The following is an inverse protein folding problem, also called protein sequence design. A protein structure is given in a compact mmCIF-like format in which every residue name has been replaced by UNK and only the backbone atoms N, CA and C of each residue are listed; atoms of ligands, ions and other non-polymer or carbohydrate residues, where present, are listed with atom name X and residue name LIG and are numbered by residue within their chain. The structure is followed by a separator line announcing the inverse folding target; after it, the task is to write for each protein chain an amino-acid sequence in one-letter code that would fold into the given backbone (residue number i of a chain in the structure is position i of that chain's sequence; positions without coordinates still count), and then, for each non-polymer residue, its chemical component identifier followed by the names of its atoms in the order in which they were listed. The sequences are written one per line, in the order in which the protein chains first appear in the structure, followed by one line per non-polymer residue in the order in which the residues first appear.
data_IF_320993242596
#
_entry.id   IF_320993242596
#
_cell.length_a   1.000
_cell.length_b   1.000
_cell.length_c   1.000
_cell.angle_alpha   90.00
_cell.angle_beta   90.00
_cell.angle_gamma   90.00
#
_symmetry.space_group_name_H-M   'P 1'
#
loop_
_entity.id
_entity.type
_entity.pdbx_description
1 polymer ?
#
# COMPACT_ATOMS: atom_id res chain seq x y z
N UNK A 1 -9.95 12.75 -13.05
CA UNK A 1 -8.82 11.98 -13.40
C UNK A 1 -7.53 12.13 -12.90
N UNK A 2 -6.58 13.05 -12.48
CA UNK A 2 -5.73 13.19 -11.84
C UNK A 2 -5.51 13.33 -10.30
N UNK A 3 -7.08 13.57 -10.07
CA UNK A 3 -7.18 13.49 -8.59
C UNK A 3 -7.57 12.50 -7.72
N UNK A 4 -7.78 11.39 -9.23
CA UNK A 4 -8.43 10.34 -9.18
C UNK A 4 -7.02 9.57 -8.62
N UNK A 5 -5.94 9.51 -9.50
CA UNK A 5 -5.06 8.80 -9.81
C UNK A 5 -4.41 9.47 -7.91
N UNK A 6 -3.85 10.78 -7.19
CA UNK A 6 -3.73 11.07 -6.69
C UNK A 6 -3.99 10.05 -5.10
N UNK A 7 -5.89 10.03 -5.16
CA UNK A 7 -6.70 9.42 -4.13
C UNK A 7 -6.04 8.09 -4.50
N UNK A 8 -6.10 7.15 -5.14
CA UNK A 8 -5.67 5.96 -5.32
C UNK A 8 -4.45 5.52 -4.72
N UNK A 9 -3.43 6.60 -5.39
CA UNK A 9 -2.18 6.38 -4.50
C UNK A 9 -2.22 6.37 -3.04
N UNK A 10 -2.43 7.20 -2.69
CA UNK A 10 -2.53 8.33 -1.41
C UNK A 10 -3.31 6.55 -0.66
N UNK A 11 -4.68 6.25 -0.96
CA UNK A 11 -5.50 5.15 -0.26
C UNK A 11 -4.69 3.76 -0.29
N UNK A 12 -3.41 3.42 -1.29
CA UNK A 12 -2.60 1.89 -0.87
C UNK A 12 -1.90 2.11 -0.62
N UNK A 13 -1.23 3.47 -0.33
CA UNK A 13 0.02 3.78 0.81
C UNK A 13 -0.63 3.44 2.04
N UNK A 14 -1.61 3.97 2.68
CA UNK A 14 -2.51 4.28 3.65
C UNK A 14 -2.73 2.41 4.32
N UNK A 15 -2.91 1.63 3.33
CA UNK A 15 -3.14 0.27 3.10
C UNK A 15 -2.15 -0.41 3.11
N UNK A 16 -1.01 -0.07 3.07
CA UNK A 16 0.42 -0.41 3.10
C UNK A 16 1.13 -0.60 4.45
N UNK A 17 0.06 0.78 5.91
CA UNK A 17 0.83 0.96 7.21
C UNK A 17 0.60 -0.34 7.93
N UNK A 18 -0.53 -1.05 8.17
CA UNK A 18 -0.78 -1.74 8.95
C UNK A 18 0.00 -3.25 8.31
N UNK A 19 0.42 -3.53 7.18
CA UNK A 19 1.18 -4.33 6.32
C UNK A 19 2.71 -4.10 7.29
N UNK A 20 3.21 -3.14 7.00
CA UNK A 20 4.57 -2.57 7.14
C UNK A 20 4.76 -2.52 8.84
N UNK A 21 3.35 -2.26 9.52
CA UNK A 21 3.64 -2.75 11.21
C UNK A 21 3.82 -4.37 11.75
N UNK A 22 3.25 -4.86 10.85
CA UNK A 22 3.31 -6.41 10.74
C UNK A 22 4.28 -7.49 10.70
N UNK A 23 5.37 -6.12 9.97
CA UNK A 23 6.19 -7.12 9.46
C UNK A 23 7.21 -7.72 10.18
N UNK A 24 7.21 -9.04 9.94
CA UNK A 24 8.27 -10.33 10.88
C UNK A 24 9.62 -10.17 10.80
N UNK A 25 9.82 -9.07 10.10
CA UNK A 25 11.44 -8.16 9.84
C UNK A 25 11.57 -7.22 9.93
N UNK A 26 10.61 -6.64 10.41
CA UNK A 26 10.20 -5.29 10.69
C UNK A 26 11.90 -4.84 11.94
N UNK A 27 11.91 -5.45 12.69
CA UNK A 27 13.07 -5.27 13.36
C UNK A 27 14.65 -5.01 13.23
N UNK A 28 14.42 -5.39 12.08
CA UNK A 28 16.34 -4.91 10.91
C UNK A 28 16.00 -3.94 10.73
N UNK A 29 14.86 -2.50 10.70
CA UNK A 29 14.75 -1.36 10.28
C UNK A 29 14.69 -0.89 11.54
N UNK A 30 16.14 -0.23 11.82
CA UNK A 30 16.80 0.57 13.11
C UNK A 30 15.69 1.71 13.08
N UNK A 31 15.55 2.60 12.48
CA UNK A 31 14.20 4.14 12.05
C UNK A 31 13.29 3.59 12.70
N UNK A 32 12.87 4.86 13.28
CA UNK A 32 11.01 4.61 13.65
C UNK A 32 10.44 4.82 11.74
N UNK A 33 9.44 3.29 12.04
CA UNK A 33 8.56 3.39 10.91
C UNK A 33 7.81 4.14 10.84
N UNK A 34 7.32 4.58 11.92
CA UNK A 34 6.36 5.91 11.63
C UNK A 34 6.59 6.86 10.98
N UNK A 35 7.76 7.62 10.88
CA UNK A 35 8.51 8.36 10.21
C UNK A 35 8.71 7.54 8.71
N UNK A 36 9.07 6.36 8.12
CA UNK A 36 9.35 6.14 7.02
C UNK A 36 7.97 5.72 6.60
N UNK A 37 6.82 5.40 7.03
CA UNK A 37 5.15 5.49 6.65
C UNK A 37 4.96 7.07 6.30
N UNK A 38 5.56 7.85 7.00
CA UNK A 38 4.93 9.23 6.76
C UNK A 38 5.52 9.78 5.78
N UNK A 39 7.12 9.74 5.49
CA UNK A 39 7.61 9.81 4.60
C UNK A 39 7.37 9.21 3.60
N UNK A 40 7.06 8.06 3.29
CA UNK A 40 5.79 7.04 2.32
C UNK A 40 5.06 8.04 1.58
N UNK A 41 4.14 8.35 2.02
CA UNK A 41 2.50 8.19 2.00
C UNK A 41 3.46 10.31 1.20
N UNK A 42 4.30 10.63 1.13
CA UNK A 42 4.79 11.79 0.34
C UNK A 42 5.37 11.22 -0.75
N UNK A 43 6.35 10.31 -0.56
CA UNK A 43 7.71 10.09 -1.68
C UNK A 43 7.81 8.47 -1.69
N UNK A 44 6.62 7.89 -1.52
CA UNK A 44 6.64 6.33 -1.81
C UNK A 44 7.67 5.67 -2.13
N UNK A 45 7.60 6.29 -4.31
CA UNK A 45 8.98 5.51 -4.45
C UNK A 45 10.01 5.42 -3.72
N UNK A 46 10.45 6.31 -3.37
CA UNK A 46 11.76 6.83 -2.12
C UNK A 46 11.79 6.43 -1.32
N UNK A 47 11.26 5.82 -0.13
CA UNK A 47 11.25 5.23 0.94
C UNK A 47 11.02 3.51 0.92
N UNK A 48 10.16 3.08 -0.02
CA UNK A 48 10.09 1.66 -0.17
C UNK A 48 11.19 0.80 -0.51
N UNK A 49 11.92 1.34 -1.35
CA UNK A 49 13.14 0.41 -2.06
C UNK A 49 13.95 0.06 -0.64
N UNK A 50 14.67 1.39 0.16
CA UNK A 50 15.62 1.04 0.73
C UNK A 50 15.13 0.46 2.09
N UNK A 51 13.99 0.65 2.44
CA UNK A 51 12.98 -0.85 3.23
C UNK A 51 13.39 -1.82 2.75
N UNK A 52 13.07 -2.47 1.91
CA UNK A 52 13.03 -3.42 1.13
C UNK A 52 14.53 -4.06 0.93
N UNK A 53 15.35 -3.40 0.83
CA UNK A 53 16.73 -3.96 1.02
C UNK A 53 17.11 -4.03 2.59
N UNK A 54 16.70 -3.23 3.38
CA UNK A 54 17.12 -3.41 4.78
C UNK A 54 16.40 -4.27 5.17
N UNK A 55 15.19 -4.81 4.98
CA UNK A 55 14.73 -6.37 5.30
C UNK A 55 15.83 -7.54 5.07
N UNK A 56 16.40 -7.46 3.91
CA UNK A 56 17.31 -8.26 3.90
C UNK A 56 18.37 -8.66 3.96
N UNK A 57 19.03 -7.72 5.53
CA UNK A 57 20.05 -7.89 5.76
C UNK A 57 20.17 -9.27 7.32
N UNK A 58 20.72 -9.74 7.85
CA UNK A 58 20.99 -10.43 8.92
C UNK A 58 20.19 -9.67 10.34
N UNK A 59 19.61 -10.68 11.13
CA UNK A 59 18.81 -9.79 12.18
C UNK A 59 20.09 -9.45 13.02
N UNK A 60 20.38 -8.87 13.65
CA UNK A 60 21.13 -8.54 14.51
C UNK A 60 20.66 -9.29 16.05
N UNK A 61 21.73 -9.94 16.37
CA UNK A 61 21.68 -10.97 17.54
C UNK A 61 21.45 -10.57 18.70
N UNK A 62 21.82 -9.06 18.39
CA UNK A 62 22.60 -8.75 19.82
C UNK A 62 21.47 -7.18 20.51
N UNK A 63 19.75 -7.13 19.47
CA UNK A 63 19.37 -6.00 19.51
C UNK A 63 17.60 -6.62 20.75
N UNK A 64 16.88 -6.34 21.32
CA UNK A 64 15.61 -6.82 21.95
C UNK A 64 14.72 -6.23 20.35
N UNK A 65 13.54 -6.90 19.81
CA UNK A 65 13.51 -6.33 18.78
C UNK A 65 12.42 -4.92 19.29
N UNK A 66 12.20 -4.23 18.32
CA UNK A 66 12.27 -2.92 18.80
C UNK A 66 10.31 -2.62 19.41
N UNK A 67 9.82 -2.14 20.21
CA UNK A 67 8.63 -1.92 20.49
C UNK A 67 7.88 -1.37 19.74
N UNK A 68 6.58 -1.97 19.23
CA UNK A 68 5.74 -1.43 18.44
C UNK A 68 5.19 0.04 18.82
N UNK A 69 5.54 0.96 17.81
CA UNK A 69 4.80 2.24 18.33
C UNK A 69 3.35 2.43 18.87
N UNK A 70 3.03 3.75 19.57
CA UNK A 70 1.37 3.56 19.69
C UNK A 70 0.88 3.84 18.35
N UNK A 71 1.26 4.50 17.42
CA UNK A 71 0.69 4.49 16.00
C UNK A 71 0.33 3.21 15.44
N UNK A 72 1.60 2.47 15.24
CA UNK A 72 1.53 1.20 14.87
C UNK A 72 0.44 0.15 15.60
N UNK A 73 0.17 0.15 16.85
CA UNK A 73 -0.33 -0.40 17.51
C UNK A 73 -2.01 -0.10 17.01
N UNK A 74 -2.27 1.03 16.94
CA UNK A 74 -3.89 1.57 16.27
C UNK A 74 -3.74 0.86 15.37
N UNK A 75 -2.91 1.29 14.41
CA UNK A 75 -3.28 0.77 13.18
C UNK A 75 -3.30 -0.49 12.24
N UNK A 76 -2.79 -1.73 13.37
CA UNK A 76 -2.54 -2.89 13.48
C UNK A 76 -4.08 -3.46 13.85
N UNK A 77 -4.51 -3.05 15.10
CA UNK A 77 -5.68 -3.21 15.56
C UNK A 77 -6.43 -2.67 14.76
N UNK A 78 -6.58 -1.57 14.05
CA UNK A 78 -8.24 -1.05 13.42
C UNK A 78 -7.74 -1.90 11.81
N UNK A 79 -6.84 -2.69 11.40
CA UNK A 79 -6.57 -2.88 10.68
C UNK A 79 -7.38 -3.44 9.63
N UNK A 80 -8.58 -4.07 9.96
CA UNK A 80 -10.12 -4.22 9.49
C UNK A 80 -10.50 -3.18 8.57
N UNK A 81 -10.66 -1.52 9.64
CA UNK A 81 -11.33 -0.49 9.69
C UNK A 81 -10.32 0.22 8.02
N UNK A 82 -9.35 -0.12 8.52
CA UNK A 82 -7.87 0.86 7.44
C UNK A 82 -8.56 -0.07 6.04
N UNK A 83 -8.54 -1.25 6.31
CA UNK A 83 -8.40 -2.32 4.92
C UNK A 83 -9.94 -1.85 4.21
N UNK A 84 -10.64 -1.86 4.93
CA UNK A 84 -12.67 -0.94 4.49
C UNK A 84 -12.06 0.43 4.07
N UNK A 85 -11.94 1.60 4.85
CA UNK A 85 -11.49 2.54 4.32
C UNK A 85 -10.92 2.51 3.10
N UNK A 86 -9.66 2.57 3.17
CA UNK A 86 -8.32 2.53 1.94
C UNK A 86 -8.84 1.84 0.75
N UNK A 87 -9.77 0.39 0.87
CA UNK A 87 -10.55 -0.19 0.00
C UNK A 87 -11.76 0.17 -0.98
N UNK A 88 -12.30 1.07 -0.02
CA UNK A 88 -13.34 1.97 -0.43
C UNK A 88 -13.30 3.38 -0.96
N UNK A 89 -11.83 3.81 -0.66
CA UNK A 89 -11.23 5.19 -1.29
C UNK A 89 -10.88 4.63 -2.86
N UNK A 90 -9.71 3.49 -2.52
CA UNK A 90 -9.42 2.88 -3.80
C UNK A 90 -10.60 3.03 -5.36
N UNK A 91 -11.41 2.35 -4.90
CA UNK A 91 -12.78 2.32 -5.63
C UNK A 91 -13.42 3.11 -6.19
N UNK A 92 -13.88 4.45 -5.05
CA UNK A 92 -14.42 5.56 -5.38
C UNK A 92 -12.89 6.39 -6.08
N UNK A 93 -11.86 6.75 -5.75
CA UNK A 93 -11.04 6.54 -7.00
C UNK A 93 -10.86 6.52 -7.96
N UNK A 94 -10.91 5.36 -8.53
CA UNK A 94 -11.57 4.66 -9.84
C UNK A 94 -12.38 5.31 -10.95
N UNK A 95 -13.50 4.92 -9.94
CA UNK A 95 -14.86 5.15 -10.45
C UNK A 95 -14.94 7.30 -10.83
N UNK A 96 -14.16 7.96 -10.19
CA UNK A 96 -13.64 9.58 -10.22
C UNK A 96 -12.59 9.81 -11.01
N UNK A 97 -11.57 9.19 -11.29
CA UNK A 97 -10.84 8.60 -12.63
C UNK A 97 -11.70 9.04 -13.99
N UNK A 98 -12.72 7.80 -13.54
CA UNK A 98 -13.25 7.72 -14.92
C UNK A 98 -14.17 8.52 -15.25
N UNK A 99 -15.06 9.00 -14.21
CA UNK A 99 -16.82 8.93 -14.39
C UNK A 99 -16.69 10.64 -13.85
N UNK A 100 -15.68 11.56 -13.05
CA UNK A 100 -16.09 12.34 -11.97
C UNK A 100 -16.29 13.78 -12.89
N UNK A 101 -15.81 14.18 -13.93
CA UNK A 101 -16.54 14.73 -14.65
C UNK A 101 -16.94 14.56 -16.34
N UNK A 102 -17.56 13.34 -16.46
CA UNK A 102 -18.14 12.91 -17.47
C UNK A 102 -19.08 13.82 -18.40
N UNK A 103 -19.99 14.85 -17.96
CA UNK A 103 -20.58 15.80 -18.03
C UNK A 103 -19.55 16.94 -18.86
N UNK A 104 -18.48 17.24 -18.52
CA UNK A 104 -17.86 18.71 -19.11
C UNK A 104 -17.37 18.78 -20.52
N UNK A 105 -17.78 17.29 -21.25
CA UNK A 105 -17.46 17.48 -22.54
C UNK A 105 -16.12 17.55 -22.80
N UNK A 106 -15.60 16.50 -22.52
CA UNK A 106 -14.07 16.00 -22.67
C UNK A 106 -13.69 14.31 -23.38
N UNK A 107 -14.56 14.72 -24.12
CA UNK A 107 -14.59 13.29 -25.08
C UNK A 107 -14.76 12.15 -24.81
N UNK A 108 -14.29 10.92 -25.73
CA UNK A 108 -14.41 9.79 -25.72
C UNK A 108 -13.54 8.76 -24.94
N UNK A 109 -13.21 7.76 -24.53
CA UNK A 109 -12.84 7.31 -24.13
C UNK A 109 -11.01 7.18 -24.90
N UNK A 110 -11.11 7.32 -26.07
CA UNK A 110 -10.01 7.00 -26.79
C UNK A 110 -9.13 8.45 -26.33
N UNK A 111 -10.27 10.10 -26.43
CA UNK A 111 -9.11 10.78 -26.32
C UNK A 111 -8.85 11.12 -24.87
N UNK A 112 -9.47 10.91 -24.06
CA UNK A 112 -8.82 10.19 -22.22
C UNK A 112 -7.83 9.56 -22.21
N UNK A 113 -7.79 8.33 -22.57
CA UNK A 113 -6.93 7.87 -23.04
C UNK A 113 -5.40 8.75 -23.26
N UNK A 114 -5.11 9.34 -24.65
CA UNK A 114 -4.71 10.04 -24.76
C UNK A 114 -3.62 11.02 -23.93
N UNK A 115 -5.14 11.41 -23.59
CA UNK A 115 -4.70 12.58 -22.40
C UNK A 115 -3.72 12.26 -21.19
N UNK A 116 -4.65 10.47 -20.37
CA UNK A 116 -3.87 9.80 -19.59
C UNK A 116 -2.44 9.63 -20.02
N UNK A 117 -2.12 9.32 -20.98
CA UNK A 117 -0.67 9.40 -21.93
C UNK A 117 0.13 10.66 -21.44
N UNK A 118 -0.78 11.13 -22.09
CA UNK A 118 0.33 12.57 -22.13
C UNK A 118 0.28 13.29 -20.66
N UNK A 119 -0.50 13.17 -20.05
CA UNK A 119 -0.20 13.46 -18.51
C UNK A 119 0.55 13.17 -17.92
N UNK A 120 0.82 11.82 -17.95
CA UNK A 120 1.69 10.75 -17.14
C UNK A 120 3.25 11.01 -17.62
N UNK A 121 3.32 11.66 -18.70
CA UNK A 121 4.98 11.47 -18.83
C UNK A 121 4.88 13.27 -19.52
N UNK A 122 4.35 14.34 -19.40
CA UNK A 122 4.54 15.50 -18.94
C UNK A 122 4.64 15.73 -17.49
N UNK A 123 3.59 15.32 -16.60
CA UNK A 123 4.22 15.92 -15.15
C UNK A 123 4.67 14.45 -14.75
N UNK A 124 5.36 14.83 -14.00
CA UNK A 124 6.56 14.34 -13.14
C UNK A 124 6.19 13.63 -11.70
N UNK A 125 4.78 14.30 -11.19
CA UNK A 125 4.09 14.09 -9.76
C UNK A 125 3.25 12.88 -10.93
N UNK A 126 2.75 12.70 -11.82
CA UNK A 126 2.08 12.28 -12.31
C UNK A 126 3.12 10.56 -12.62
N UNK A 127 4.28 11.00 -13.45
CA UNK A 127 5.38 9.63 -13.54
C UNK A 127 5.47 9.28 -12.30
N UNK A 128 5.72 9.73 -11.10
CA UNK A 128 6.00 9.37 -9.96
C UNK A 128 4.98 8.07 -9.13
N UNK A 129 3.60 8.60 -9.27
CA UNK A 129 2.51 7.59 -9.08
C UNK A 129 2.52 6.16 -9.92
N UNK A 130 2.39 6.51 -10.98
CA UNK A 130 2.95 5.55 -12.20
C UNK A 130 3.85 3.82 -11.33
N UNK A 131 4.85 4.69 -11.37
CA UNK A 131 6.40 3.91 -10.54
C UNK A 131 5.58 3.23 -8.87
N UNK A 132 4.94 4.36 -8.25
CA UNK A 132 4.85 3.81 -6.97
C UNK A 132 3.35 2.71 -7.60
N UNK A 133 2.41 2.81 -8.09
CA UNK A 133 1.53 1.45 -8.22
C UNK A 133 2.34 0.50 -9.08
N UNK A 134 3.10 0.54 -9.35
CA UNK A 134 4.43 -0.36 -10.21
C UNK A 134 4.83 -1.20 -9.01
N UNK A 135 5.86 -0.29 -7.99
CA UNK A 135 6.81 -1.07 -7.21
C UNK A 135 5.52 -1.53 -6.10
N UNK A 136 4.15 -1.12 -5.59
CA UNK A 136 3.37 -1.40 -4.87
C UNK A 136 3.00 -3.06 -5.03
N UNK A 137 2.33 -3.01 -6.73
CA UNK A 137 2.00 -4.54 -7.07
C UNK A 137 3.32 -5.59 -6.97
N UNK A 138 4.25 -4.87 -7.25
CA UNK A 138 5.68 -6.08 -7.23
C UNK A 138 5.40 -6.05 -5.49
N UNK A 139 5.47 -5.24 -4.58
CA UNK A 139 6.40 -5.40 -3.40
C UNK A 139 4.93 -5.58 -2.22
N UNK A 140 4.00 -5.36 -2.78
CA UNK A 140 2.78 -5.86 -1.69
C UNK A 140 2.44 -7.40 -1.72
N UNK A 141 2.93 -8.32 -2.84
CA UNK A 141 2.54 -9.98 -2.39
C UNK A 141 3.75 -10.59 -2.09
N UNK A 142 5.34 -10.18 -1.50
CA UNK A 142 6.30 -10.34 -1.42
C UNK A 142 6.05 -10.07 0.18
N UNK A 143 5.73 -8.83 0.51
CA UNK A 143 5.44 -9.18 2.05
C UNK A 143 4.10 -9.01 2.73
N UNK A 144 3.31 -9.15 1.91
CA UNK A 144 2.28 -10.31 1.89
C UNK A 144 2.29 -11.72 2.56
N UNK A 145 3.17 -12.58 1.56
CA UNK A 145 3.85 -13.51 1.71
C UNK A 145 4.96 -14.51 3.11
N UNK A 146 5.73 -12.81 3.13
CA UNK A 146 6.61 -12.81 4.36
C UNK A 146 5.69 -13.12 5.93
N UNK A 147 4.75 -12.46 5.81
CA UNK A 147 3.22 -12.33 6.62
C UNK A 147 2.52 -13.05 6.97
N UNK A 148 2.01 -14.27 6.02
CA UNK A 148 1.72 -14.58 6.22
C UNK A 148 0.92 -15.41 7.23
N UNK A 149 2.26 -15.66 8.07
CA UNK A 149 1.77 -16.35 9.22
C UNK A 149 1.11 -15.39 10.53
N UNK A 150 1.18 -14.08 10.17
CA UNK A 150 0.31 -13.64 11.02
C UNK A 150 -1.36 -13.19 10.57
N UNK A 151 -1.57 -13.50 9.74
CA UNK A 151 -3.05 -14.07 9.19
C UNK A 151 -3.98 -15.64 9.82
N UNK A 152 -5.02 -15.66 10.03
CA UNK A 152 -5.79 -16.22 11.16
C UNK A 152 -5.96 -18.02 9.99
N UNK A 153 -5.54 -18.77 10.41
CA UNK A 153 -5.13 -20.08 9.85
C UNK A 153 -6.30 -20.36 8.99
N UNK A 154 -7.63 -20.18 9.06
CA UNK A 154 -8.26 -20.52 7.82
C UNK A 154 -8.36 -19.76 6.61
N UNK A 155 -7.90 -18.64 6.67
CA UNK A 155 -7.65 -17.50 5.69
C UNK A 155 -6.59 -17.56 4.58
N UNK A 156 -5.34 -18.07 5.37
CA UNK A 156 -3.94 -17.99 4.91
C UNK A 156 -3.58 -18.59 3.10
N UNK A 157 -4.52 -19.52 2.70
CA UNK A 157 -4.71 -19.99 1.47
C UNK A 157 -5.34 -19.01 0.38
N UNK A 158 -6.39 -18.47 0.87
CA UNK A 158 -7.22 -17.63 0.23
C UNK A 158 -6.21 -16.23 -0.07
N UNK A 159 -5.54 -15.78 1.19
CA UNK A 159 -4.54 -14.15 0.97
C UNK A 159 -3.29 -14.77 0.30
N UNK A 160 -2.72 -16.18 0.31
CA UNK A 160 -1.42 -16.62 -0.55
C UNK A 160 -2.04 -16.65 -2.04
N UNK A 161 -3.17 -16.68 -2.68
CA UNK A 161 -3.86 -16.29 -3.84
C UNK A 161 -4.02 -15.13 -4.36
N UNK A 162 -4.60 -14.65 -3.75
CA UNK A 162 -5.17 -13.00 -3.61
C UNK A 162 -4.35 -11.66 -3.33
N UNK A 163 -3.17 -12.36 -3.24
CA UNK A 163 -1.68 -11.27 -2.60
C UNK A 163 -1.18 -10.53 -3.80
N UNK A 164 -1.47 -11.03 -5.23
CA UNK A 164 -0.79 -11.08 -6.05
C UNK A 164 -1.91 -10.03 -7.32
N UNK A 165 -2.64 -9.65 -6.56
CA UNK A 165 -4.15 -8.89 -6.90
C UNK A 165 -4.43 -7.77 -6.31
N UNK A 166 -3.38 -6.53 -6.81
CA UNK A 166 -3.11 -5.39 -6.42
C UNK A 166 -4.18 -4.75 -5.67
N UNK A 167 -4.00 -4.05 -4.52
CA UNK A 167 -4.95 -3.13 -3.57
C UNK A 167 -5.60 -4.68 -3.01
N UNK A 168 -6.25 -5.38 -3.63
CA UNK A 168 -7.06 -6.51 -3.21
C UNK A 168 -6.75 -7.60 -2.33
N UNK A 169 -5.34 -8.02 -2.66
CA UNK A 169 -4.59 -8.68 -1.68
C UNK A 169 -3.93 -7.82 -0.25
N UNK A 170 -3.92 -6.35 -0.53
CA UNK A 170 -3.52 -5.84 1.19
C UNK A 170 -4.97 -6.14 1.48
N UNK A 171 -6.30 -5.55 1.07
CA UNK A 171 -7.80 -5.37 1.59
C UNK A 171 -7.91 -6.49 2.01
N UNK A 172 -7.68 -7.85 1.75
CA UNK A 172 -7.72 -9.04 1.95
C UNK A 172 -7.11 -9.36 3.51
N UNK A 173 -5.50 -8.92 3.00
CA UNK A 173 -4.50 -9.42 4.15
C UNK A 173 -4.76 -8.82 5.91
N UNK A 174 -5.36 -7.05 5.16
CA UNK A 174 -5.83 -6.49 6.64
C UNK A 174 -7.12 -7.49 7.27
N UNK A 175 -8.07 -7.65 6.44
CA UNK A 175 -9.37 -8.26 7.10
C UNK A 175 -9.12 -9.58 7.82
N UNK A 176 -7.92 -9.96 7.37
CA UNK A 176 -7.70 -11.87 7.98
C UNK A 176 -6.57 -11.35 8.61
N UNK A 177 -6.61 -10.60 8.88
CA UNK A 177 -5.27 -10.34 10.35
C UNK A 177 -5.93 -10.93 11.57
N UNK A 178 -5.01 -11.68 12.27
CA UNK A 178 -5.15 -12.26 13.72
C UNK A 178 -4.97 -10.73 14.51
N UNK A 179 -5.84 -10.79 15.41
CA UNK A 179 -5.70 -9.94 16.37
C UNK A 179 -4.92 -10.27 17.59
N UNK A 180 -3.91 -9.75 17.72
CA UNK A 180 -2.95 -9.85 18.95
C UNK A 180 -3.63 -9.18 20.02
N UNK A 181 -4.41 -10.64 20.55
CA UNK A 181 -5.23 -10.40 21.74
C UNK A 181 -4.56 -9.41 23.12
#
# INVERSE_FOLDING_TARGET
MAEGLFNFVIAWTLLFAPLLFTDSRRDRFKGSLDVLWGFQMFLTNTFLIPYMAIRLNDPDTNQSPPQRSQLGSVMVKGAPVVGAVGGLVCVLSIVWALYGRADAGFGGIAERWQFVQSYVFSERLAYAFLWDMLLYSIFQPWLIGDNIQNVKAGSTEFVNVVRFVPVIGLVAYLFCLEEED
#
